data_IF_108195958825
#
_entry.id   IF_108195958825
#
_cell.length_a   1.000
_cell.length_b   1.000
_cell.length_c   1.000
_cell.angle_alpha   90.00
_cell.angle_beta   90.00
_cell.angle_gamma   90.00
#
_symmetry.space_group_name_H-M   'P 1'
#
loop_
_entity.id
_entity.type
_entity.pdbx_description
1 polymer ?
#
# COMPACT_ATOMS: atom_id res chain seq x y z
N UNK A 1 20.25 10.90 -24.58
CA UNK A 1 20.15 9.94 -24.35
C UNK A 1 18.38 9.99 -23.06
N UNK A 2 17.75 7.89 -22.98
CA UNK A 2 17.41 7.98 -22.63
C UNK A 2 16.54 8.45 -21.40
N UNK A 3 17.53 8.51 -20.36
CA UNK A 3 17.60 8.66 -18.99
C UNK A 3 17.09 10.23 -19.23
N UNK A 4 18.05 11.37 -20.13
CA UNK A 4 17.56 12.55 -20.38
C UNK A 4 15.82 13.14 -20.76
N UNK A 5 15.31 12.10 -21.33
CA UNK A 5 14.37 11.85 -21.79
C UNK A 5 13.22 11.41 -20.62
N UNK A 6 13.52 10.91 -19.77
CA UNK A 6 13.26 10.36 -18.56
C UNK A 6 12.75 11.30 -17.83
N UNK A 7 13.85 11.92 -17.51
CA UNK A 7 13.80 13.32 -16.58
C UNK A 7 12.92 14.74 -17.03
N UNK A 8 12.59 14.68 -18.86
CA UNK A 8 12.19 15.80 -19.30
C UNK A 8 10.61 15.86 -19.57
N UNK A 9 10.34 14.43 -19.93
CA UNK A 9 8.92 13.71 -19.97
C UNK A 9 8.75 12.83 -18.80
N UNK A 10 7.28 13.24 -18.43
CA UNK A 10 6.91 12.13 -16.97
C UNK A 10 6.66 11.13 -17.63
N UNK A 11 5.91 11.01 -18.81
CA UNK A 11 5.72 9.93 -19.77
C UNK A 11 6.95 9.13 -19.59
N UNK A 12 8.08 9.37 -19.77
CA UNK A 12 9.14 8.55 -20.02
C UNK A 12 9.41 8.10 -18.48
N UNK A 13 9.10 8.48 -17.84
CA UNK A 13 9.14 8.20 -15.83
C UNK A 13 8.61 6.80 -15.77
N UNK A 14 7.43 6.67 -16.36
CA UNK A 14 6.64 5.72 -16.05
C UNK A 14 6.19 4.37 -16.66
N UNK A 15 7.44 4.08 -17.63
CA UNK A 15 8.24 3.27 -17.98
C UNK A 15 8.77 2.29 -17.34
N UNK A 16 9.43 2.98 -15.75
CA UNK A 16 10.37 2.98 -14.99
C UNK A 16 9.63 2.34 -13.99
N UNK A 17 8.50 1.50 -14.61
CA UNK A 17 7.39 0.75 -12.95
C UNK A 17 8.28 -1.00 -13.21
N UNK A 18 8.39 -1.53 -11.67
CA UNK A 18 8.55 -2.73 -11.52
C UNK A 18 7.69 -3.67 -12.13
N UNK A 19 7.13 -4.61 -12.90
CA UNK A 19 6.36 -5.61 -13.01
C UNK A 19 5.56 -6.62 -11.89
N UNK A 20 6.57 -6.57 -10.95
CA UNK A 20 5.76 -6.91 -9.84
C UNK A 20 5.38 -6.59 -8.54
N UNK A 21 5.78 -5.23 -8.47
CA UNK A 21 4.96 -4.61 -7.48
C UNK A 21 4.23 -3.44 -8.28
N UNK A 22 4.77 -2.61 -9.26
CA UNK A 22 4.31 -1.41 -10.16
C UNK A 22 5.15 -0.34 -9.06
N UNK A 23 5.74 -0.49 -8.22
CA UNK A 23 6.67 0.43 -7.98
C UNK A 23 7.44 1.41 -9.09
N UNK A 24 7.90 2.41 -8.80
CA UNK A 24 9.04 3.30 -9.43
C UNK A 24 10.46 2.63 -9.05
N UNK A 25 11.15 2.33 -10.36
CA UNK A 25 12.45 1.53 -10.47
C UNK A 25 13.28 1.76 -11.67
N UNK A 26 14.54 1.79 -11.64
CA UNK A 26 15.09 1.64 -12.86
C UNK A 26 15.38 0.92 -13.43
N UNK A 27 15.21 -0.86 -12.67
CA UNK A 27 15.93 -2.47 -12.89
C UNK A 27 14.27 -3.06 -12.72
N UNK A 28 13.90 -3.66 -13.69
CA UNK A 28 12.86 -4.56 -13.27
C UNK A 28 12.95 -6.54 -13.04
N UNK A 29 12.60 -6.83 -12.06
CA UNK A 29 12.11 -6.19 -11.25
C UNK A 29 13.08 -5.46 -10.58
N UNK A 30 12.31 -4.99 -9.31
CA UNK A 30 13.07 -3.87 -8.33
C UNK A 30 13.98 -4.27 -7.29
N UNK A 31 14.73 -3.64 -6.77
CA UNK A 31 15.71 -4.01 -5.85
C UNK A 31 14.66 -5.03 -4.68
N UNK A 32 13.85 -4.11 -4.20
CA UNK A 32 12.45 -4.87 -3.13
C UNK A 32 11.99 -6.45 -3.66
N UNK A 33 11.93 -6.67 -4.79
CA UNK A 33 10.98 -7.48 -5.37
C UNK A 33 12.28 -8.88 -5.62
N UNK A 34 13.41 -8.15 -6.49
CA UNK A 34 14.95 -9.32 -6.41
C UNK A 34 15.50 -9.79 -5.43
N UNK A 35 14.89 -8.98 -4.10
CA UNK A 35 15.92 -9.45 -2.80
C UNK A 35 15.40 -10.60 -2.29
N UNK A 36 16.49 -11.29 -1.96
CA UNK A 36 16.31 -13.14 -1.29
C UNK A 36 15.80 -12.62 0.28
N UNK A 37 16.68 -11.40 0.54
CA UNK A 37 16.86 -11.14 2.14
C UNK A 37 15.49 -10.72 2.72
N UNK A 38 14.17 -10.30 2.04
CA UNK A 38 12.87 -9.82 2.17
C UNK A 38 11.79 -11.32 2.41
N UNK A 39 11.40 -10.73 3.09
CA UNK A 39 9.97 -12.57 3.64
C UNK A 39 9.37 -12.01 2.58
N UNK A 40 9.08 -13.26 1.74
CA UNK A 40 8.58 -13.05 0.33
C UNK A 40 6.98 -13.51 0.85
N UNK A 41 6.27 -13.73 2.22
CA UNK A 41 4.74 -14.13 2.69
C UNK A 41 4.43 -12.86 3.13
N UNK A 42 5.02 -12.09 3.27
CA UNK A 42 4.44 -10.83 4.16
C UNK A 42 4.27 -9.40 2.54
N UNK A 43 3.36 -9.31 2.43
CA UNK A 43 3.04 -7.61 1.30
C UNK A 43 2.45 -6.52 1.41
N UNK A 44 3.16 -5.56 1.83
CA UNK A 44 1.98 -4.69 1.97
C UNK A 44 1.52 -3.47 0.61
N UNK A 45 0.35 -3.60 1.22
CA UNK A 45 -0.64 -3.16 -0.21
C UNK A 45 -0.61 -1.40 0.28
N UNK A 46 -0.09 -0.83 -0.64
CA UNK A 46 -0.17 0.80 -0.77
C UNK A 46 -0.40 1.53 -2.08
N UNK A 47 -1.15 2.74 -1.99
CA UNK A 47 -2.22 3.11 -2.52
C UNK A 47 -0.64 3.56 -4.22
N UNK A 48 0.38 4.89 -3.79
CA UNK A 48 0.74 4.96 -4.32
C UNK A 48 2.53 4.31 -4.47
N UNK A 49 3.34 4.81 -5.69
CA UNK A 49 4.50 4.30 -5.65
C UNK A 49 5.46 5.27 -4.00
N UNK A 50 5.32 6.24 -3.91
CA UNK A 50 5.83 6.99 -3.31
C UNK A 50 5.62 6.55 -1.93
N UNK A 51 4.43 5.59 -1.56
CA UNK A 51 4.21 5.24 -0.19
C UNK A 51 5.48 4.53 0.15
N UNK A 52 5.85 3.34 -0.56
CA UNK A 52 7.14 2.67 -0.53
C UNK A 52 8.37 3.46 0.14
N UNK A 53 8.56 4.05 -0.10
CA UNK A 53 10.02 5.41 0.14
C UNK A 53 9.66 5.72 1.37
N UNK A 54 8.24 5.94 2.13
CA UNK A 54 8.13 6.60 3.50
C UNK A 54 8.25 4.96 4.07
N UNK A 55 8.00 4.63 4.05
CA UNK A 55 7.94 3.14 4.74
C UNK A 55 9.32 2.31 4.91
N UNK A 56 10.36 2.59 3.85
CA UNK A 56 11.19 2.19 3.49
C UNK A 56 12.36 3.31 4.30
N UNK A 57 11.77 4.49 4.59
CA UNK A 57 12.53 5.20 5.03
C UNK A 57 12.91 5.18 6.79
N UNK A 58 11.61 4.32 7.40
CA UNK A 58 11.46 3.75 8.76
C UNK A 58 12.57 2.08 8.75
N UNK A 59 12.97 1.64 7.94
CA UNK A 59 13.76 0.77 8.11
C UNK A 59 13.03 -0.74 8.76
N UNK A 60 11.98 -0.87 8.96
CA UNK A 60 11.57 -1.67 9.47
C UNK A 60 10.82 -2.60 9.26
N UNK A 61 10.28 -2.37 8.51
CA UNK A 61 9.70 -3.32 7.37
C UNK A 61 10.30 -4.13 6.37
N UNK A 62 10.38 -5.83 6.62
CA UNK A 62 11.12 -6.07 5.33
C UNK A 62 10.35 -7.46 4.44
N UNK A 63 9.28 -7.11 4.77
CA UNK A 63 8.44 -7.96 3.46
C UNK A 63 8.44 -6.82 1.73
N UNK A 64 8.00 -7.17 1.60
CA UNK A 64 7.75 -6.54 -0.14
C UNK A 64 6.14 -5.99 -0.29
N UNK A 65 6.02 -5.15 -1.06
CA UNK A 65 5.28 -4.19 -1.44
C UNK A 65 4.44 -4.29 -3.19
N UNK A 66 3.49 -3.91 -2.77
CA UNK A 66 2.60 -4.46 -4.21
C UNK A 66 1.47 -2.68 -3.95
N UNK A 67 1.94 -1.90 -4.92
CA UNK A 67 1.27 -0.39 -5.21
C UNK A 67 -0.05 -0.61 -6.04
N UNK A 68 -1.10 0.09 -5.87
CA UNK A 68 -1.98 -0.06 -6.29
C UNK A 68 -2.45 0.91 -7.26
N UNK A 69 -1.47 1.76 -7.24
CA UNK A 69 -2.12 3.18 -8.63
C UNK A 69 -2.91 4.18 -8.37
N UNK A 70 -3.32 4.10 -7.01
CA UNK A 70 -4.58 4.72 -6.76
C UNK A 70 -5.75 3.82 -5.81
N UNK A 71 -6.96 4.64 -5.67
CA UNK A 71 -7.43 4.26 -4.70
C UNK A 71 -8.96 4.09 -5.16
N UNK A 72 -9.86 3.44 -4.98
CA UNK A 72 -11.36 3.13 -5.78
C UNK A 72 -11.93 4.77 -5.19
N UNK A 73 -12.39 5.32 -6.41
CA UNK A 73 -13.40 6.37 -6.43
C UNK A 73 -14.21 6.82 -7.24
N UNK A 74 -15.58 5.77 -6.88
CA UNK A 74 -16.89 5.83 -7.57
C UNK A 74 -16.91 7.29 -8.58
N UNK A 75 -17.01 8.47 -7.21
CA UNK A 75 -17.25 9.82 -8.09
C UNK A 75 -16.33 10.20 -9.04
N UNK A 76 -15.03 9.25 -9.41
CA UNK A 76 -14.05 10.00 -10.29
C UNK A 76 -14.29 8.93 -11.61
N UNK A 77 -15.03 7.93 -11.37
CA UNK A 77 -15.21 7.10 -11.89
C UNK A 77 -13.72 5.94 -11.90
N UNK A 78 -13.09 5.97 -10.81
CA UNK A 78 -12.20 5.23 -10.00
C UNK A 78 -12.89 3.82 -10.13
N UNK A 79 -12.51 2.57 -10.74
CA UNK A 79 -13.39 1.24 -10.62
C UNK A 79 -12.03 0.37 -10.08
N UNK A 80 -12.52 -0.98 -10.03
CA UNK A 80 -11.35 -1.75 -9.66
C UNK A 80 -10.35 -2.12 -10.64
N UNK A 81 -10.90 -2.13 -11.79
CA UNK A 81 -10.24 -2.33 -13.31
C UNK A 81 -9.14 -1.46 -13.65
N UNK A 82 -9.58 0.07 -12.59
CA UNK A 82 -8.72 0.90 -12.89
C UNK A 82 -7.21 1.07 -12.38
N UNK A 83 -7.60 0.21 -11.18
CA UNK A 83 -6.17 -0.60 -10.42
C UNK A 83 -5.48 -1.80 -10.15
N UNK A 84 -4.20 -1.97 -9.76
CA UNK A 84 -3.51 -3.13 -9.76
C UNK A 84 -4.06 -4.18 -9.12
N UNK A 85 -5.31 -4.03 -8.84
CA UNK A 85 -5.95 -5.62 -8.07
C UNK A 85 -5.67 -6.88 -8.46
N UNK A 86 -5.95 -7.04 -9.59
CA UNK A 86 -5.72 -8.00 -10.40
C UNK A 86 -4.82 -8.74 -10.22
N UNK A 87 -3.60 -8.05 -10.52
CA UNK A 87 -2.19 -8.59 -9.99
C UNK A 87 -1.85 -8.74 -8.63
N UNK A 88 -2.33 -8.02 -8.00
CA UNK A 88 -2.17 -8.23 -6.53
C UNK A 88 -2.84 -9.82 -6.25
N UNK A 89 -3.99 -10.74 -6.25
CA UNK A 89 -4.47 -11.49 -6.58
C UNK A 89 -3.54 -12.28 -7.27
N UNK A 90 -2.74 -12.25 -7.58
CA UNK A 90 -2.37 -13.21 -8.64
C UNK A 90 -1.07 -13.46 -7.90
N UNK A 91 -0.69 -12.31 -6.97
CA UNK A 91 0.69 -12.86 -6.09
C UNK A 91 0.35 -13.85 -5.12
N UNK A 92 -0.66 -13.30 -4.39
CA UNK A 92 -1.38 -13.93 -3.35
C UNK A 92 -1.64 -15.51 -3.20
N UNK A 93 -0.76 -15.98 -2.22
CA UNK A 93 -0.97 -17.67 -2.30
C UNK A 93 -1.28 -18.07 -0.68
N UNK A 94 -1.67 -19.29 -0.76
CA UNK A 94 -1.94 -19.38 1.08
C UNK A 94 -0.88 -19.26 1.73
N UNK A 95 -1.41 -18.83 2.79
CA UNK A 95 -0.07 -18.66 4.05
C UNK A 95 0.46 -17.25 4.22
N UNK A 96 0.13 -16.22 3.23
CA UNK A 96 1.03 -15.23 3.15
C UNK A 96 0.18 -14.20 3.92
N UNK A 97 0.80 -13.02 4.87
CA UNK A 97 0.11 -12.09 5.40
C UNK A 97 0.03 -10.51 4.68
N UNK A 98 -0.87 -10.46 4.30
CA UNK A 98 -1.27 -9.24 3.55
C UNK A 98 -1.75 -8.11 4.77
N UNK A 99 -0.79 -6.69 4.72
CA UNK A 99 -1.14 -5.58 5.16
C UNK A 99 -2.01 -4.54 4.37
N UNK A 100 -3.04 -4.04 4.62
CA UNK A 100 -3.32 -2.85 3.76
C UNK A 100 -3.19 -1.78 4.14
N UNK A 101 -2.02 -0.99 3.39
CA UNK A 101 -1.38 0.41 4.12
C UNK A 101 -2.34 1.50 2.76
N UNK A 102 -3.43 1.95 2.95
CA UNK A 102 -4.56 2.84 2.48
C UNK A 102 -3.78 3.66 3.22
N UNK A 103 -4.43 5.12 2.12
CA UNK A 103 -4.40 6.08 2.91
C UNK A 103 -5.57 6.68 4.24
N UNK A 104 -5.71 6.98 4.63
CA UNK A 104 -6.58 7.37 5.93
C UNK A 104 -7.96 8.69 5.32
N UNK A 105 -8.18 8.29 4.29
CA UNK A 105 -9.38 9.12 3.04
C UNK A 105 -10.95 8.10 3.09
N UNK A 106 -11.45 8.48 2.60
CA UNK A 106 -12.59 7.93 1.86
C UNK A 106 -12.42 7.11 1.47
N UNK A 107 -11.52 7.42 0.06
CA UNK A 107 -11.54 6.44 -1.14
C UNK A 107 -10.34 5.03 -0.59
N UNK A 108 -9.50 5.75 0.52
CA UNK A 108 -8.56 4.59 0.88
C UNK A 108 -9.57 4.00 1.72
N UNK A 109 -10.65 3.92 2.88
CA UNK A 109 -10.97 3.51 3.25
C UNK A 109 -11.77 2.16 2.09
N UNK A 110 -12.76 2.67 1.60
CA UNK A 110 -13.72 2.14 0.52
C UNK A 110 -12.47 1.45 -0.07
N UNK A 111 -11.54 1.50 -0.52
CA UNK A 111 -10.51 0.62 -1.08
C UNK A 111 -10.02 -0.52 -0.14
N UNK A 112 -10.12 -0.21 1.24
CA UNK A 112 -9.55 -0.82 2.18
C UNK A 112 -10.78 -2.21 2.42
N UNK A 113 -11.92 -1.20 2.41
CA UNK A 113 -13.02 -2.29 2.41
C UNK A 113 -13.59 -3.39 1.32
N UNK A 114 -12.84 -3.02 0.26
CA UNK A 114 -13.32 -3.48 -1.47
C UNK A 114 -11.74 -4.85 -1.12
N UNK A 115 -10.89 -4.34 -1.00
CA UNK A 115 -9.99 -5.68 -0.70
C UNK A 115 -9.94 -6.64 0.40
N UNK A 116 -10.47 -6.36 1.47
CA UNK A 116 -11.17 -7.05 2.57
C UNK A 116 -12.27 -8.24 2.01
N UNK A 117 -12.86 -7.67 1.44
CA UNK A 117 -14.43 -8.53 0.54
C UNK A 117 -14.08 -9.70 -0.22
N UNK A 118 -12.63 -9.10 -0.94
CA UNK A 118 -12.60 -10.06 -2.37
C UNK A 118 -11.66 -11.05 -1.41
N UNK A 119 -10.73 -10.60 -0.97
CA UNK A 119 -9.90 -11.21 -0.04
C UNK A 119 -10.12 -12.47 1.25
N UNK A 120 -11.34 -12.35 1.74
CA UNK A 120 -11.98 -12.95 2.56
C UNK A 120 -12.18 -14.18 2.60
N UNK A 121 -12.14 -14.71 1.44
CA UNK A 121 -12.01 -16.40 1.48
C UNK A 121 -10.82 -16.96 1.29
N UNK A 122 -9.64 -16.10 1.23
CA UNK A 122 -8.32 -16.59 1.30
C UNK A 122 -7.96 -17.28 2.24
N UNK A 123 -6.98 -18.16 2.15
CA UNK A 123 -6.46 -18.80 3.13
C UNK A 123 -4.87 -17.64 3.58
N UNK A 124 -5.34 -16.63 4.30
CA UNK A 124 -3.99 -15.30 4.16
C UNK A 124 -4.75 -15.01 5.73
N UNK A 125 -3.83 -14.17 6.08
CA UNK A 125 -3.47 -13.22 7.41
C UNK A 125 -4.21 -12.12 6.28
N UNK A 126 -4.85 -10.87 6.57
CA UNK A 126 -5.14 -10.03 6.42
C UNK A 126 -5.21 -8.75 7.66
N UNK A 127 -4.53 -8.10 7.31
CA UNK A 127 -4.26 -6.44 8.49
C UNK A 127 -4.21 -5.55 7.98
N UNK A 128 -4.79 -4.29 9.03
CA UNK A 128 -4.59 -2.82 8.50
C UNK A 128 -4.01 -2.12 9.22
N UNK A 129 -3.32 -1.19 8.72
CA UNK A 129 -2.49 -0.12 9.49
C UNK A 129 -3.07 0.30 10.95
N UNK A 130 -2.70 0.38 12.12
CA UNK A 130 -3.31 1.11 13.12
C UNK A 130 -3.59 2.16 12.74
N UNK A 131 -4.36 2.80 13.68
CA UNK A 131 -4.62 3.98 13.68
C UNK A 131 -5.16 4.58 14.77
N UNK A 132 -4.74 6.00 15.09
CA UNK A 132 -5.20 6.63 16.22
C UNK A 132 -4.56 7.70 16.67
N UNK A 133 -4.16 8.05 18.24
CA UNK A 133 -3.09 9.41 18.84
C UNK A 133 -2.21 9.03 18.27
N UNK A 134 -1.50 10.25 17.58
CA UNK A 134 0.05 10.48 17.29
C UNK A 134 1.07 10.38 18.34
N UNK A 135 2.38 9.52 17.97
CA UNK A 135 3.30 9.61 18.90
C UNK A 135 3.76 11.20 19.52
N UNK A 136 3.70 11.72 20.66
CA UNK A 136 4.36 12.78 20.90
C UNK A 136 3.35 14.23 21.00
N UNK A 137 2.37 14.17 20.60
CA UNK A 137 0.95 14.93 20.43
C UNK A 137 -0.09 14.80 21.77
N UNK A 138 -0.52 16.41 22.21
CA UNK A 138 -1.16 15.96 23.35
C UNK A 138 -2.97 15.98 22.86
N UNK A 139 -3.53 15.35 23.91
CA UNK A 139 -5.00 14.81 23.15
C UNK A 139 -5.86 15.94 22.63
N UNK A 140 -5.88 16.78 23.24
CA UNK A 140 -6.71 18.29 23.23
C UNK A 140 -6.27 18.46 22.24
N UNK A 141 -5.14 18.02 21.16
CA UNK A 141 -5.40 18.65 19.81
C UNK A 141 -5.21 17.91 18.90
N UNK A 142 -6.03 16.81 19.35
CA UNK A 142 -6.62 15.41 18.30
C UNK A 142 -8.02 16.01 17.77
N UNK A 143 -8.22 15.47 16.70
CA UNK A 143 -9.94 15.55 15.87
C UNK A 143 -10.85 14.63 16.19
N UNK A 144 -12.09 14.92 16.64
CA UNK A 144 -12.98 14.12 17.06
C UNK A 144 -12.61 12.85 16.36
N UNK A 145 -12.64 12.93 14.68
CA UNK A 145 -12.85 11.30 14.09
C UNK A 145 -11.52 10.49 14.62
N UNK A 146 -10.12 11.25 14.40
CA UNK A 146 -9.15 10.46 14.99
C UNK A 146 -9.43 9.90 16.14
N UNK A 147 -9.94 10.62 17.32
CA UNK A 147 -9.85 9.93 18.59
C UNK A 147 -11.16 8.82 18.84
N UNK A 148 -12.21 9.11 18.05
CA UNK A 148 -13.33 8.02 17.86
C UNK A 148 -12.43 6.98 17.59
N UNK A 149 -11.71 7.00 16.34
CA UNK A 149 -10.98 5.88 15.68
C UNK A 149 -9.85 5.03 16.99
N UNK A 150 -8.90 6.05 17.87
CA UNK A 150 -8.53 5.39 18.56
C UNK A 150 -8.99 4.39 19.75
N UNK A 151 -10.12 5.11 19.96
CA UNK A 151 -11.11 4.68 21.36
C UNK A 151 -11.68 3.25 20.31
N UNK A 152 -12.37 3.53 19.47
CA UNK A 152 -12.37 1.63 18.37
C UNK A 152 -11.08 0.82 18.79
N UNK A 153 -10.16 1.38 18.07
CA UNK A 153 -8.97 0.61 18.19
C UNK A 153 -8.33 0.41 19.10
N UNK A 154 -8.90 0.35 20.03
CA UNK A 154 -7.92 0.43 21.87
C UNK A 154 -7.31 -0.98 21.79
N UNK A 155 -6.41 -1.27 22.38
CA UNK A 155 -5.71 -2.47 22.79
C UNK A 155 -5.85 -2.71 23.99
N UNK A 156 -6.02 -3.73 24.57
CA UNK A 156 -5.92 -4.16 26.18
C UNK A 156 -4.56 -4.52 26.48
N UNK A 157 -4.05 -4.30 27.48
CA UNK A 157 -2.62 -3.79 28.00
C UNK A 157 -2.30 -5.13 28.94
#
# INVERSE_FOLDING_TARGET
SEMALCIVGSEMCIRDRCKVCHGITEIDPCMICSSTERDENTLCVVENAYDIFVFEKTNSFKGKYHVLDGALSPLDGIGPDELNISSLIDRIHSGMEIIIATNPSVEGETTSLYLSKILADRDIVLSKLARGVPVGGDLEYVDDATLIRAIEGRISV
#
